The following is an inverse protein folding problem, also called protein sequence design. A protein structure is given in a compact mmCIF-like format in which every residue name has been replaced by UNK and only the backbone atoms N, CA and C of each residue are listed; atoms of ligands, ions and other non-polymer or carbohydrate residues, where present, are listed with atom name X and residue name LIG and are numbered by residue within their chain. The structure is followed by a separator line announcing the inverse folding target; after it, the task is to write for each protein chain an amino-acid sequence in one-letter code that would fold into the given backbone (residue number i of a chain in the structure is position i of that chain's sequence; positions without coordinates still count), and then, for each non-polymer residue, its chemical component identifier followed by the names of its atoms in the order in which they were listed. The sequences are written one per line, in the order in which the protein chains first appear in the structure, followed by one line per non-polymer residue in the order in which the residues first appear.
data_IF_733675542899
#
_entry.id   IF_733675542899
#
_cell.length_a   1.000
_cell.length_b   1.000
_cell.length_c   1.000
_cell.angle_alpha   90.00
_cell.angle_beta   90.00
_cell.angle_gamma   90.00
#
_symmetry.space_group_name_H-M   'P 1'
#
loop_
_entity.id
_entity.type
_entity.pdbx_description
1 polymer ?
#
# COMPACT_ATOMS: atom_id res chain seq x y z
N UNK A 1 11.40 -3.65 24.17
CA UNK A 1 10.57 -3.55 22.71
C UNK A 1 10.56 -4.42 22.14
N UNK A 2 9.57 -5.62 21.72
CA UNK A 2 9.86 -6.84 20.78
C UNK A 2 10.19 -5.86 19.39
N UNK A 3 11.05 -6.67 18.31
CA UNK A 3 11.04 -5.49 17.43
C UNK A 3 9.22 -5.91 16.44
N UNK A 4 8.76 -5.23 16.11
CA UNK A 4 6.86 -5.98 15.75
C UNK A 4 7.58 -5.93 14.02
N UNK A 5 7.34 -7.32 14.32
CA UNK A 5 7.81 -8.30 12.47
C UNK A 5 7.09 -7.06 11.40
N UNK A 6 8.19 -6.53 10.38
CA UNK A 6 7.63 -5.51 9.41
C UNK A 6 6.92 -6.33 9.06
N UNK A 7 5.62 -5.60 8.65
CA UNK A 7 4.27 -6.47 8.10
C UNK A 7 4.43 -6.09 5.61
N UNK A 8 4.01 -6.96 5.35
CA UNK A 8 4.45 -6.63 3.56
C UNK A 8 3.32 -5.12 3.18
N UNK A 9 4.10 -4.85 2.74
CA UNK A 9 3.53 -3.38 1.76
C UNK A 9 2.99 -3.30 1.05
N UNK A 10 2.08 -3.25 0.36
CA UNK A 10 1.43 -2.75 -0.52
C UNK A 10 1.27 -1.56 -1.00
N UNK A 11 1.14 -1.17 -2.80
CA UNK A 11 1.06 -0.20 -3.07
C UNK A 11 -0.32 -0.08 -3.91
N UNK A 12 -1.42 0.75 -3.72
CA UNK A 12 -2.57 1.13 -4.21
C UNK A 12 -2.61 2.82 -4.68
N UNK A 13 -3.01 2.21 -6.06
CA UNK A 13 -3.24 3.26 -7.32
C UNK A 13 -4.71 3.50 -7.33
N UNK A 14 -5.14 4.75 -8.30
CA UNK A 14 -6.22 5.11 -8.88
C UNK A 14 -7.19 5.82 -7.80
N UNK A 15 -6.10 6.18 -6.71
CA UNK A 15 -6.76 7.53 -5.70
C UNK A 15 -6.69 9.03 -6.14
N UNK A 16 -8.34 9.51 -6.37
CA UNK A 16 -8.35 11.01 -6.26
C UNK A 16 -7.20 11.54 -5.67
N UNK A 17 -6.61 12.76 -6.42
CA UNK A 17 -6.01 13.49 -5.60
C UNK A 17 -6.96 15.25 -4.99
N UNK A 18 -8.34 14.87 -5.87
CA UNK A 18 -9.31 15.93 -5.21
C UNK A 18 -9.39 15.54 -3.95
N UNK A 19 -9.93 14.34 -3.46
CA UNK A 19 -9.87 14.18 -2.12
C UNK A 19 -9.38 14.09 -1.01
N UNK A 20 -9.74 14.38 0.28
CA UNK A 20 -9.38 14.24 1.55
C UNK A 20 -8.05 13.16 1.76
N UNK A 21 -7.29 13.23 2.30
CA UNK A 21 -6.71 11.97 2.94
C UNK A 21 -7.23 11.38 3.48
N UNK A 22 -7.66 11.66 4.44
CA UNK A 22 -8.52 10.95 5.35
C UNK A 22 -9.70 10.24 5.17
N UNK A 23 -10.65 11.03 3.91
CA UNK A 23 -11.76 9.94 3.52
C UNK A 23 -11.40 9.08 2.77
N UNK A 24 -9.90 9.37 1.39
CA UNK A 24 -9.75 7.92 1.13
C UNK A 24 -9.08 7.07 1.86
N UNK A 25 -8.28 7.01 2.85
CA UNK A 25 -8.05 6.33 4.27
C UNK A 25 -9.08 5.48 4.57
N UNK A 26 -10.33 5.80 5.15
CA UNK A 26 -11.89 5.63 5.76
C UNK A 26 -12.31 5.04 4.52
N UNK A 27 -12.40 5.28 3.58
CA UNK A 27 -12.78 4.22 2.03
C UNK A 27 -12.07 2.94 1.70
N UNK A 28 -10.68 3.42 1.45
CA UNK A 28 -9.87 2.42 1.42
C UNK A 28 -10.11 1.21 2.68
N UNK A 29 -10.04 1.74 3.53
CA UNK A 29 -9.93 0.53 4.79
C UNK A 29 -11.84 0.15 4.57
N UNK A 30 -12.59 0.29 4.43
CA UNK A 30 -13.56 0.06 4.05
C UNK A 30 -13.96 -1.47 2.76
N UNK A 31 -13.39 -0.85 1.90
CA UNK A 31 -12.72 -1.92 0.40
C UNK A 31 -12.05 -2.74 1.24
N UNK A 32 -10.69 -2.80 1.81
CA UNK A 32 -10.05 -3.58 2.55
C UNK A 32 -10.95 -4.67 3.39
N UNK A 33 -12.07 -4.17 4.18
CA UNK A 33 -12.63 -4.45 5.01
C UNK A 33 -13.57 -5.85 4.37
N UNK A 34 -14.60 -5.17 3.81
CA UNK A 34 -14.79 -5.76 3.01
C UNK A 34 -15.01 -6.96 2.12
N UNK A 35 -13.23 -7.06 1.52
CA UNK A 35 -12.32 -8.47 0.83
C UNK A 35 -11.67 -9.39 2.05
N UNK A 36 -11.69 -9.23 2.93
CA UNK A 36 -11.08 -9.48 3.97
C UNK A 36 -12.11 -10.92 4.78
N UNK A 37 -11.35 -11.92 5.07
CA UNK A 37 -12.24 -13.13 5.14
C UNK A 37 -12.69 -12.88 7.26
N UNK A 38 -13.68 -13.54 7.36
CA UNK A 38 -14.28 -13.07 8.77
C UNK A 38 -13.05 -13.51 9.73
N UNK A 39 -12.44 -14.36 9.42
CA UNK A 39 -11.21 -14.70 10.52
C UNK A 39 -9.89 -13.92 10.80
N UNK A 40 -9.90 -12.93 9.30
CA UNK A 40 -9.16 -11.91 8.92
C UNK A 40 -9.33 -10.98 9.40
N UNK A 41 -10.58 -10.74 9.71
CA UNK A 41 -10.87 -8.92 10.02
C UNK A 41 -10.23 -8.54 11.13
N UNK A 42 -10.43 -9.26 12.34
CA UNK A 42 -10.20 -9.38 13.81
C UNK A 42 -8.59 -9.56 14.09
N UNK A 43 -7.96 -10.04 12.83
CA UNK A 43 -6.57 -10.38 13.26
C UNK A 43 -5.50 -9.45 12.13
N UNK A 44 -6.33 -8.97 11.20
CA UNK A 44 -5.40 -8.11 10.25
C UNK A 44 -6.22 -6.25 10.47
N UNK A 45 -5.06 -5.40 11.29
CA UNK A 45 -5.19 -4.10 10.87
C UNK A 45 -4.23 -3.46 9.67
N UNK A 46 -4.96 -3.25 8.87
CA UNK A 46 -4.32 -2.59 8.04
C UNK A 46 -4.03 -0.96 8.58
N UNK A 47 -2.26 -0.70 8.10
CA UNK A 47 -1.82 0.77 8.01
C UNK A 47 -1.41 1.40 7.03
N UNK A 48 -2.71 2.11 6.92
CA UNK A 48 -2.22 3.59 5.36
C UNK A 48 -1.69 4.49 5.08
N UNK A 49 -0.84 4.87 4.53
CA UNK A 49 -0.40 6.21 4.29
C UNK A 49 -0.78 6.45 2.96
N UNK A 50 -1.43 7.70 3.15
CA UNK A 50 -1.61 8.26 1.44
C UNK A 50 -0.49 9.36 1.20
N UNK A 51 -0.13 9.15 0.04
CA UNK A 51 1.51 9.98 -0.86
C UNK A 51 1.22 10.31 -1.90
N UNK A 52 1.56 11.59 -2.01
CA UNK A 52 1.42 12.08 -3.62
C UNK A 52 1.76 11.21 -4.53
N UNK A 53 1.39 10.58 -5.79
CA UNK A 53 2.05 10.16 -6.84
C UNK A 53 3.00 10.95 -7.67
N UNK A 54 4.45 10.31 -8.28
CA UNK A 54 5.38 10.74 -8.84
C UNK A 54 4.74 11.22 -10.09
N UNK A 55 4.00 10.68 -10.85
CA UNK A 55 3.76 9.92 -12.07
C UNK A 55 3.02 11.10 -12.93
N UNK A 56 1.63 11.66 -11.69
CA UNK A 56 0.53 11.96 -11.62
C UNK A 56 0.41 12.80 -10.58
N UNK A 57 -0.20 14.46 -11.15
CA UNK A 57 -0.46 15.27 -9.82
C UNK A 57 -1.97 14.95 -9.10
N UNK A 58 -2.51 14.80 -10.28
CA UNK A 58 -4.22 14.42 -9.88
C UNK A 58 -4.46 13.03 -9.37
N UNK A 59 -3.12 12.31 -9.23
CA UNK A 59 -3.25 11.68 -8.41
C UNK A 59 -2.68 11.33 -7.17
N UNK A 60 -3.00 10.26 -6.27
CA UNK A 60 -2.52 9.94 -5.01
C UNK A 60 -2.20 8.27 -4.98
N UNK A 61 -1.21 8.06 -4.13
CA UNK A 61 -0.86 6.77 -4.06
C UNK A 61 -1.23 6.27 -2.37
N UNK A 62 -1.67 4.89 -2.04
CA UNK A 62 -1.83 4.36 -0.74
C UNK A 62 -0.52 3.08 -0.54
N UNK A 63 0.19 3.77 0.60
CA UNK A 63 0.73 2.47 1.02
C UNK A 63 0.45 1.96 2.14
N UNK A 64 -0.06 0.97 1.49
CA UNK A 64 -0.81 0.05 2.54
C UNK A 64 -0.09 -1.69 3.54
N UNK A 65 0.34 -1.32 4.86
CA UNK A 65 1.20 -2.47 5.33
C UNK A 65 0.15 -3.23 6.47
N UNK A 66 0.39 -4.41 5.76
CA UNK A 66 -0.59 -5.50 6.53
C UNK A 66 0.27 -6.19 7.97
N UNK A 67 0.05 -6.13 9.40
CA UNK A 67 0.60 -6.77 10.09
C UNK A 67 -0.11 -7.84 10.59
N UNK A 68 0.38 -8.71 10.82
CA UNK A 68 -0.51 -10.36 10.69
C UNK A 68 -0.49 -11.30 9.99
N UNK A 69 -0.07 -10.79 8.78
CA UNK A 69 0.10 -12.10 7.29
C UNK A 69 -0.35 -11.10 6.47
N UNK A 70 -0.47 -11.51 5.06
CA UNK A 70 -0.89 -11.02 3.65
C UNK A 70 -2.19 -11.55 3.25
N UNK A 71 -3.29 -10.56 3.44
CA UNK A 71 -4.67 -10.95 3.14
C UNK A 71 -4.43 -12.14 2.14
N UNK A 72 -5.65 -13.06 1.90
CA UNK A 72 -5.82 -13.88 1.61
C UNK A 72 -6.17 -13.40 0.14
N UNK A 73 -7.29 -12.22 -0.67
CA UNK A 73 -7.44 -11.68 -1.80
C UNK A 73 -6.06 -11.13 -2.10
N UNK A 74 -4.52 -10.74 -1.41
CA UNK A 74 -3.20 -10.66 -2.08
C UNK A 74 -2.84 -11.47 -2.22
N UNK A 75 -2.85 -12.95 -1.83
CA UNK A 75 -2.16 -13.56 -1.20
C UNK A 75 -1.48 -13.53 -2.81
N UNK A 76 -1.71 -13.85 -3.92
CA UNK A 76 -1.51 -14.16 -5.41
C UNK A 76 -0.51 -13.17 -5.67
N UNK A 77 -0.60 -12.01 -5.54
CA UNK A 77 0.89 -11.04 -5.76
C UNK A 77 1.74 -11.17 -4.99
N UNK A 78 1.72 -12.41 -4.10
CA UNK A 78 3.18 -13.02 -3.68
C UNK A 78 4.06 -13.92 -4.23
N UNK A 79 2.59 -14.60 -5.24
CA UNK A 79 3.51 -15.44 -5.97
C UNK A 79 3.76 -14.80 -7.51
N UNK A 80 3.13 -13.76 -7.51
CA UNK A 80 3.53 -13.05 -8.75
C UNK A 80 3.52 -11.72 -8.91
N UNK A 81 4.44 -10.94 -8.05
CA UNK A 81 4.86 -9.60 -7.91
C UNK A 81 4.32 -8.72 -9.11
N UNK A 82 4.38 -9.17 -10.34
CA UNK A 82 4.15 -8.38 -11.14
C UNK A 82 2.87 -8.27 -11.93
N UNK A 83 1.62 -8.79 -11.00
CA UNK A 83 0.43 -8.79 -11.23
C UNK A 83 0.21 -7.36 -10.33
N UNK A 84 -1.71 -6.94 -10.66
CA UNK A 84 -2.57 -6.57 -9.86
C UNK A 84 -3.66 -6.66 -9.39
N UNK A 85 -3.94 -6.56 -8.26
CA UNK A 85 -5.36 -6.89 -7.40
C UNK A 85 -6.42 -5.50 -7.68
N UNK A 86 -7.44 -5.58 -8.61
CA UNK A 86 -8.06 -4.49 -8.87
C UNK A 86 -9.33 -4.93 -8.10
N UNK A 87 -9.84 -3.68 -7.23
CA UNK A 87 -11.38 -3.62 -6.55
C UNK A 87 -11.86 -2.48 -6.75
N UNK A 88 -13.28 -2.41 -6.64
CA UNK A 88 -14.17 -1.02 -6.56
C UNK A 88 -14.07 -0.77 -5.07
N UNK A 89 -13.87 1.06 -5.17
CA UNK A 89 -13.89 1.78 -3.97
C UNK A 89 -14.79 2.54 -4.03
N UNK A 90 -16.22 2.52 -3.43
CA UNK A 90 -17.52 3.07 -3.64
C UNK A 90 -18.27 2.95 -5.01
N UNK A 91 -18.68 4.06 -5.42
CA UNK A 91 -19.48 3.63 -6.76
C UNK A 91 -19.04 4.07 -7.91
N UNK A 92 -17.60 5.06 -7.70
CA UNK A 92 -17.10 5.03 -9.51
C UNK A 92 -15.96 5.11 -9.65
N UNK A 93 -15.13 4.40 -8.79
CA UNK A 93 -13.71 4.19 -8.57
C UNK A 93 -12.82 3.31 -8.10
N UNK A 94 -12.51 2.50 -9.69
CA UNK A 94 -11.42 1.42 -9.30
C UNK A 94 -9.96 1.50 -8.66
N UNK A 95 -9.70 0.86 -7.77
CA UNK A 95 -8.05 0.63 -7.44
C UNK A 95 -7.41 0.19 -7.52
N UNK A 96 -5.87 -0.07 -7.77
CA UNK A 96 -5.14 -1.52 -7.81
C UNK A 96 -4.06 -1.58 -6.58
N UNK A 97 -3.88 -2.38 -6.59
CA UNK A 97 -3.47 -3.64 -5.63
C UNK A 97 -1.96 -3.64 -6.16
N UNK A 98 -0.77 -3.36 -5.86
CA UNK A 98 0.05 -4.14 -6.51
C UNK A 98 1.54 -4.05 -5.71
N UNK A 99 2.63 -5.22 -6.29
CA UNK A 99 4.15 -4.60 -5.46
C UNK A 99 5.21 -3.57 -6.07
N UNK A 100 4.76 -2.82 -7.14
CA UNK A 100 5.72 -2.29 -8.05
C UNK A 100 6.16 -0.90 -7.41
N UNK A 101 7.13 -2.03 -6.65
CA UNK A 101 8.03 -0.03 -5.99
C UNK A 101 9.65 0.14 -6.60
N UNK A 102 8.86 -0.66 -8.15
CA UNK A 102 10.05 0.05 -9.13
C UNK A 102 9.97 1.94 -9.10
N UNK A 103 11.14 1.93 -8.88
CA UNK A 103 11.39 3.43 -8.55
C UNK A 103 11.58 4.58 -7.15
N UNK A 104 11.04 3.58 -6.13
CA UNK A 104 11.12 4.00 -4.92
C UNK A 104 12.63 2.93 -4.18
N UNK A 105 13.78 3.81 -4.50
CA UNK A 105 14.61 3.46 -4.40
C UNK A 105 14.94 3.66 -2.61
N UNK A 106 15.02 2.90 -2.15
CA UNK A 106 15.65 2.99 -0.76
C UNK A 106 17.02 3.61 -0.72
N UNK A 107 17.05 4.82 -0.58
CA UNK A 107 18.30 5.39 0.00
C UNK A 107 18.81 4.58 1.28
N UNK A 108 19.15 3.92 1.02
CA UNK A 108 20.05 3.02 2.14
C UNK A 108 20.75 4.37 3.26
N UNK A 109 20.51 4.72 4.46
CA UNK A 109 21.24 5.37 5.03
C UNK A 109 22.30 5.03 4.79
N UNK A 110 23.29 5.73 3.99
CA UNK A 110 24.67 5.53 3.97
C UNK A 110 25.63 5.13 5.32
N UNK A 111 26.40 4.71 5.42
CA UNK A 111 26.99 3.96 7.22
C UNK A 111 27.71 5.57 7.30
N UNK A 112 27.42 5.93 8.46
CA UNK A 112 28.09 7.29 9.12
C UNK A 112 29.74 7.63 8.51
N UNK A 113 29.73 8.38 7.68
CA UNK A 113 30.78 8.41 7.09
C UNK A 113 30.93 8.22 5.89
N UNK A 114 30.55 7.81 4.96
CA UNK A 114 30.60 7.13 3.60
C UNK A 114 30.40 8.44 2.65
N UNK A 115 31.01 8.89 1.69
CA UNK A 115 30.36 9.74 0.61
C UNK A 115 29.76 9.41 -0.05
N UNK A 116 28.58 10.42 -0.38
CA UNK A 116 27.11 9.19 -1.25
C UNK A 116 27.78 10.28 -2.66
N UNK A 117 28.18 9.76 -3.71
CA UNK A 117 28.12 10.09 -4.96
C UNK A 117 27.15 10.14 -5.60
N UNK A 118 26.32 10.96 -6.28
CA UNK A 118 25.73 10.91 -7.62
C UNK A 118 26.34 10.81 -8.76
N UNK A 119 26.41 9.97 -9.72
CA UNK A 119 26.86 9.82 -10.93
C UNK A 119 25.43 10.56 -12.04
#
# INVERSE_FOLDING_TARGET
MAARNKGTVFRVTGLSALQPDDELKVALKAAIDDNLADDEQSKLTPNIAIVPSCYDNDEKVALVEFHGGVPAFLSELMDNPLGDWQVEMGDDTDISFDQHFFGFTQLYAPKPGSPTTAE
#
